data_IF_723768175469
#
_entry.id   IF_723768175469
#
_cell.length_a   1.000
_cell.length_b   1.000
_cell.length_c   1.000
_cell.angle_alpha   90.00
_cell.angle_beta   90.00
_cell.angle_gamma   90.00
#
_symmetry.space_group_name_H-M   'P 1'
#
loop_
_entity.id
_entity.type
_entity.pdbx_description
1 polymer ?
#
# COMPACT_ATOMS: atom_id res chain seq x y z
N UNK A 1 6.29 45.77 31.30
CA UNK A 1 5.50 46.14 30.25
C UNK A 1 6.29 44.91 29.40
N UNK A 2 7.34 45.56 29.09
CA UNK A 2 8.65 44.55 28.37
C UNK A 2 8.28 42.87 28.91
N UNK A 3 8.62 42.67 29.60
CA UNK A 3 8.55 41.43 30.24
C UNK A 3 7.56 40.92 30.02
N UNK A 4 6.54 40.80 30.37
CA UNK A 4 4.57 40.60 30.25
C UNK A 4 4.83 40.24 28.39
N UNK A 5 4.71 41.24 27.15
CA UNK A 5 5.03 41.05 25.91
C UNK A 5 6.00 40.06 25.87
N UNK A 6 7.31 39.83 26.04
CA UNK A 6 7.84 39.08 25.67
C UNK A 6 7.34 37.46 26.05
N UNK A 7 7.15 37.26 27.53
CA UNK A 7 5.92 36.28 28.25
C UNK A 7 4.79 35.66 26.88
N UNK A 8 3.82 37.07 26.58
CA UNK A 8 3.06 36.37 25.65
C UNK A 8 3.74 35.71 23.86
N UNK A 9 4.43 36.52 23.80
CA UNK A 9 5.01 36.13 22.50
C UNK A 9 5.91 34.62 22.69
N UNK A 10 6.28 34.71 23.77
CA UNK A 10 6.84 32.98 23.79
C UNK A 10 5.55 31.87 24.12
N UNK A 11 4.70 32.23 24.56
CA UNK A 11 3.57 31.47 24.78
C UNK A 11 3.06 31.51 23.06
N UNK A 12 3.00 32.25 22.57
CA UNK A 12 2.40 31.71 21.23
C UNK A 12 3.22 31.34 20.23
N UNK A 13 4.87 31.25 20.19
CA UNK A 13 5.39 30.64 19.66
C UNK A 13 5.66 28.88 20.11
N UNK A 14 5.29 28.84 21.44
CA UNK A 14 5.41 27.71 22.22
C UNK A 14 4.40 26.87 21.75
N UNK A 15 2.97 27.59 21.97
CA UNK A 15 1.91 26.87 21.07
C UNK A 15 2.19 26.61 19.81
N UNK A 16 3.02 27.23 19.09
CA UNK A 16 2.86 26.91 17.09
C UNK A 16 3.86 25.59 17.19
N UNK A 17 4.70 25.75 18.00
CA UNK A 17 6.17 25.03 17.81
C UNK A 17 5.49 23.45 18.17
N UNK A 18 4.79 23.10 19.65
CA UNK A 18 3.99 22.53 19.63
C UNK A 18 3.01 21.84 19.01
N UNK A 19 2.58 22.52 18.05
CA UNK A 19 1.44 22.10 17.10
C UNK A 19 2.35 21.79 16.04
N UNK A 20 2.75 22.12 15.63
CA UNK A 20 4.01 21.69 14.69
C UNK A 20 4.59 20.54 14.63
N UNK A 21 5.28 20.25 16.24
CA UNK A 21 5.81 19.08 16.73
C UNK A 21 4.68 17.83 16.68
N UNK A 22 3.53 17.92 17.09
CA UNK A 22 2.24 17.03 16.73
C UNK A 22 2.21 16.71 15.42
N UNK A 23 2.30 17.26 15.08
CA UNK A 23 2.11 17.03 13.28
C UNK A 23 3.26 16.20 12.64
N UNK A 24 4.58 16.49 12.82
CA UNK A 24 6.02 15.63 12.37
C UNK A 24 5.56 14.19 13.36
N UNK A 25 5.26 14.39 14.57
CA UNK A 25 5.39 12.76 15.02
C UNK A 25 4.22 12.36 14.19
N UNK A 26 2.46 12.36 13.64
CA UNK A 26 2.57 11.82 12.62
C UNK A 26 2.59 11.49 11.64
N UNK A 27 3.68 12.26 10.65
CA UNK A 27 3.84 11.62 9.83
C UNK A 27 4.81 10.86 10.34
N UNK A 28 5.69 10.80 11.19
CA UNK A 28 7.12 10.01 11.64
C UNK A 28 5.99 8.71 11.83
N UNK A 29 5.11 8.32 12.83
CA UNK A 29 4.58 7.32 12.77
C UNK A 29 4.00 6.38 11.74
N UNK A 30 3.34 7.50 10.29
CA UNK A 30 2.97 6.74 9.71
C UNK A 30 3.81 6.49 8.53
N UNK A 31 5.21 7.06 8.49
CA UNK A 31 6.05 6.35 7.72
C UNK A 31 7.10 5.40 8.55
N UNK A 32 6.84 5.33 9.63
CA UNK A 32 7.30 3.63 10.29
C UNK A 32 6.42 2.78 10.21
N UNK A 33 5.01 2.89 10.47
CA UNK A 33 3.93 2.21 9.70
C UNK A 33 4.13 1.77 8.17
N UNK A 34 4.22 2.41 7.47
CA UNK A 34 4.32 2.19 6.10
C UNK A 34 5.59 1.41 5.47
N UNK A 35 7.07 2.15 6.49
CA UNK A 35 7.98 1.11 6.21
C UNK A 35 7.73 -0.53 6.65
N UNK A 36 7.53 -0.64 7.79
CA UNK A 36 7.32 -1.79 8.11
C UNK A 36 6.25 -2.88 7.13
N UNK A 37 5.21 -2.14 6.99
CA UNK A 37 3.97 -2.88 6.10
C UNK A 37 4.08 -3.02 4.49
N UNK A 38 4.49 -1.92 3.80
CA UNK A 38 4.02 -1.73 2.31
C UNK A 38 5.56 -1.52 1.63
N UNK A 39 6.87 -0.80 2.27
CA UNK A 39 7.56 -0.28 1.91
C UNK A 39 8.37 -1.77 0.55
N UNK A 40 8.74 -2.94 1.56
CA UNK A 40 9.20 -3.79 0.67
C UNK A 40 8.50 -4.62 -0.22
N UNK A 41 6.82 -4.83 0.21
CA UNK A 41 5.98 -5.11 -0.72
C UNK A 41 5.77 -4.42 -2.44
N UNK A 42 6.06 -2.76 -2.10
CA UNK A 42 5.62 -1.80 -3.18
C UNK A 42 6.90 -1.70 -3.99
N UNK A 43 8.37 -1.65 -3.55
CA UNK A 43 10.00 -1.19 -4.07
C UNK A 43 10.62 -2.72 -4.39
N UNK A 44 9.97 -3.69 -4.50
CA UNK A 44 10.52 -5.53 -4.06
C UNK A 44 9.86 -6.61 -4.94
N UNK A 45 9.28 -7.04 -3.86
CA UNK A 45 8.31 -7.92 -3.77
C UNK A 45 7.10 -8.21 -4.76
N UNK A 46 6.61 -7.27 -4.77
CA UNK A 46 5.34 -7.35 -5.89
C UNK A 46 6.09 -6.96 -7.39
N UNK A 47 7.16 -6.74 -7.65
CA UNK A 47 8.03 -6.59 -8.75
C UNK A 47 8.61 -8.00 -9.36
N UNK A 48 9.32 -8.26 -8.41
CA UNK A 48 9.87 -9.42 -8.96
C UNK A 48 8.81 -11.05 -9.28
N UNK A 49 8.04 -10.65 -7.85
CA UNK A 49 7.08 -11.88 -8.17
C UNK A 49 6.05 -11.73 -9.46
N UNK A 50 5.84 -10.13 -9.56
CA UNK A 50 4.92 -10.20 -11.17
C UNK A 50 6.06 -10.60 -12.64
N UNK A 51 7.23 -10.21 -12.19
CA UNK A 51 7.81 -10.93 -13.41
C UNK A 51 8.27 -11.95 -13.47
N UNK A 52 8.33 -13.15 -12.54
CA UNK A 52 7.92 -14.72 -12.60
C UNK A 52 7.16 -15.33 -13.23
N UNK A 53 6.10 -14.81 -12.99
CA UNK A 53 4.55 -15.43 -13.61
C UNK A 53 4.54 -15.32 -15.64
N UNK A 54 4.27 -16.39 -15.97
CA UNK A 54 4.27 -16.51 -17.27
C UNK A 54 2.94 -17.38 -17.76
N UNK A 55 2.71 -17.09 -18.92
CA UNK A 55 1.79 -18.33 -20.15
C UNK A 55 2.86 -19.56 -20.24
N UNK A 56 2.26 -20.81 -20.10
CA UNK A 56 2.75 -22.21 -20.37
C UNK A 56 2.51 -21.95 -22.33
N UNK A 57 2.86 -23.29 -22.64
CA UNK A 57 2.43 -23.92 -23.97
C UNK A 57 0.68 -24.15 -24.34
N UNK A 58 -0.02 -24.46 -22.90
CA UNK A 58 -1.15 -24.85 -23.27
C UNK A 58 -2.03 -23.51 -23.20
N UNK A 59 -1.46 -22.14 -22.01
CA UNK A 59 -2.12 -21.34 -22.21
C UNK A 59 -2.56 -20.67 -20.75
N UNK A 60 -1.91 -21.90 -19.75
CA UNK A 60 -1.95 -21.58 -18.33
C UNK A 60 -1.17 -20.93 -17.78
N UNK A 61 -1.90 -19.59 -16.70
CA UNK A 61 -0.83 -18.67 -15.96
C UNK A 61 -0.06 -19.76 -15.34
N UNK A 62 1.08 -19.90 -14.58
CA UNK A 62 2.57 -20.44 -14.12
C UNK A 62 3.30 -19.62 -12.95
N UNK A 63 3.87 -20.26 -12.32
CA UNK A 63 4.23 -19.46 -11.52
C UNK A 63 3.73 -18.58 -10.36
N UNK A 64 2.75 -18.49 -10.09
CA UNK A 64 1.98 -17.50 -9.46
C UNK A 64 2.41 -17.70 -7.83
N UNK A 65 2.24 -18.97 -7.38
CA UNK A 65 2.44 -18.65 -6.17
C UNK A 65 3.49 -18.25 -5.05
N UNK A 66 4.32 -17.32 -5.61
CA UNK A 66 5.59 -16.52 -5.29
C UNK A 66 4.11 -15.41 -4.81
N UNK A 67 3.55 -14.94 -5.84
CA UNK A 67 2.61 -13.70 -5.46
C UNK A 67 1.67 -13.73 -4.98
N UNK A 68 0.99 -14.92 -5.46
CA UNK A 68 -0.44 -15.29 -4.04
C UNK A 68 -0.08 -15.22 -3.05
N UNK A 69 1.59 -16.02 -2.42
CA UNK A 69 1.97 -15.68 -1.28
C UNK A 69 1.94 -14.27 -0.64
N UNK A 70 2.27 -13.79 -1.19
CA UNK A 70 2.87 -12.04 -1.23
C UNK A 70 1.71 -11.42 -0.82
N UNK A 71 0.57 -11.75 -1.22
CA UNK A 71 -0.86 -11.09 -1.37
C UNK A 71 -0.95 -11.27 -0.29
N UNK A 72 -1.34 -12.76 -0.02
CA UNK A 72 -1.67 -13.09 0.96
C UNK A 72 -1.27 -12.60 3.10
N UNK A 73 0.21 -12.97 2.49
CA UNK A 73 1.08 -12.16 3.54
C UNK A 73 0.69 -10.64 4.07
N UNK A 74 0.66 -10.02 2.58
CA UNK A 74 0.13 -8.74 3.27
C UNK A 74 -1.19 -8.56 3.52
N UNK A 75 -2.15 -9.29 3.20
CA UNK A 75 -3.37 -9.39 3.88
C UNK A 75 -3.85 -9.52 5.26
N UNK A 76 -2.61 -10.25 5.93
CA UNK A 76 -2.53 -10.37 6.80
C UNK A 76 -2.03 -9.45 7.95
N UNK A 77 -0.94 -9.17 7.33
CA UNK A 77 -0.41 -7.68 7.92
C UNK A 77 -1.36 -6.10 7.86
N UNK A 78 -2.67 -6.29 7.21
CA UNK A 78 -3.04 -5.22 7.27
C UNK A 78 -4.72 -5.79 8.10
N UNK A 79 -4.67 -6.45 8.61
CA UNK A 79 -5.75 -7.14 9.45
C UNK A 79 -5.82 -5.74 10.64
N UNK A 80 -5.16 -5.41 11.09
CA UNK A 80 -5.17 -4.52 12.34
C UNK A 80 -6.11 -3.44 11.69
N UNK A 81 -6.07 -2.78 10.81
CA UNK A 81 -6.66 -1.90 10.14
C UNK A 81 -8.19 -1.74 10.11
N UNK A 82 -8.75 -3.28 9.86
CA UNK A 82 -10.22 -3.35 10.31
C UNK A 82 -10.78 -2.79 11.43
N UNK A 83 -9.93 -2.29 12.49
CA UNK A 83 -10.15 -2.11 13.82
C UNK A 83 -9.59 -0.62 13.71
N UNK A 84 -9.06 0.46 13.15
CA UNK A 84 -8.36 1.25 12.80
C UNK A 84 -8.79 2.23 12.03
N UNK A 85 -8.62 1.67 10.76
CA UNK A 85 -9.63 2.41 9.81
C UNK A 85 -10.04 1.06 8.77
N UNK A 86 -11.28 1.13 8.83
CA UNK A 86 -11.99 0.05 8.50
C UNK A 86 -12.46 0.60 6.68
N UNK A 87 -12.53 1.49 6.36
CA UNK A 87 -12.73 1.94 4.96
C UNK A 87 -11.08 1.68 3.95
N UNK A 88 -10.14 2.39 4.66
CA UNK A 88 -8.85 1.61 4.12
C UNK A 88 -8.43 0.07 3.91
N UNK A 89 -9.27 -0.46 5.00
CA UNK A 89 -8.59 -1.80 5.04
C UNK A 89 -9.74 -2.82 3.96
N UNK A 90 -10.95 -2.60 3.81
CA UNK A 90 -11.94 -3.27 2.95
C UNK A 90 -12.01 -3.00 1.39
N UNK A 91 -11.14 -1.30 1.59
CA UNK A 91 -11.09 -1.14 0.10
C UNK A 91 -9.55 -1.57 -0.17
N UNK A 92 -8.37 -1.58 0.60
CA UNK A 92 -7.33 -2.54 0.18
C UNK A 92 -7.24 -4.39 0.13
N UNK A 93 -8.05 -4.74 1.27
CA UNK A 93 -8.36 -6.04 1.16
C UNK A 93 -9.12 -6.68 -0.14
N UNK A 94 -10.40 -6.15 -0.58
CA UNK A 94 -11.13 -6.04 -1.65
C UNK A 94 -9.86 -5.91 -3.00
N UNK A 95 -8.84 -5.29 -3.39
CA UNK A 95 -8.00 -4.92 -3.95
C UNK A 95 -6.94 -6.49 -4.27
N UNK A 96 -6.42 -6.82 -3.02
CA UNK A 96 -5.91 -7.92 -2.62
C UNK A 96 -6.62 -9.34 -3.41
N UNK A 97 -7.75 -9.14 -2.80
CA UNK A 97 -8.72 -10.35 -3.15
C UNK A 97 -8.87 -10.49 -5.23
N UNK A 98 -9.41 -9.38 -4.87
CA UNK A 98 -9.38 -9.32 -6.86
C UNK A 98 -7.87 -9.23 -7.41
N UNK A 99 -6.78 -9.68 -6.88
CA UNK A 99 -5.61 -9.18 -7.37
C UNK A 99 -5.42 -10.90 -7.54
N UNK A 100 -5.58 -11.77 -6.11
CA UNK A 100 -5.40 -12.95 -6.24
C UNK A 100 -6.44 -14.03 -6.99
N UNK A 101 -7.51 -13.35 -7.34
CA UNK A 101 -8.47 -14.13 -8.45
C UNK A 101 -8.06 -14.10 -9.79
N UNK A 102 -7.14 -13.06 -10.32
CA UNK A 102 -6.05 -12.95 -11.33
C UNK A 102 -5.40 -13.76 -11.51
N UNK A 103 -4.59 -14.32 -10.48
CA UNK A 103 -3.52 -15.13 -10.26
C UNK A 103 -3.83 -16.63 -10.67
N UNK A 104 -4.59 -16.81 -9.90
CA UNK A 104 -5.40 -17.81 -9.96
C UNK A 104 -5.96 -18.17 -11.81
N UNK A 105 -5.41 -19.27 -12.42
CA UNK A 105 -5.72 -18.68 -14.24
C UNK A 105 -6.21 -19.38 -14.73
N UNK A 106 -6.69 -18.81 -15.66
CA UNK A 106 -8.04 -19.24 -16.89
C UNK A 106 -6.66 -19.88 -17.69
N UNK A 107 -7.42 -20.54 -18.45
CA UNK A 107 -6.27 -21.50 -19.68
C UNK A 107 -6.63 -19.83 -20.97
N UNK A 108 -5.94 -19.08 -21.18
CA UNK A 108 -6.16 -18.07 -22.18
C UNK A 108 -4.85 -18.72 -23.19
N UNK A 109 -4.99 -17.82 -24.44
CA UNK A 109 -4.36 -17.73 -25.88
C UNK A 109 -4.63 -16.69 -26.37
N UNK A 110 -3.43 -16.26 -27.32
CA UNK A 110 -2.98 -14.77 -28.54
C UNK A 110 -3.73 -13.41 -27.39
N UNK A 111 -4.01 -12.89 -28.03
CA UNK A 111 -4.71 -11.71 -27.40
C UNK A 111 -4.96 -11.31 -26.11
N UNK A 112 -5.92 -12.63 -25.56
CA UNK A 112 -6.51 -12.80 -23.93
C UNK A 112 -5.14 -12.88 -22.90
N UNK A 113 -3.91 -13.38 -23.33
CA UNK A 113 -3.06 -13.00 -22.38
C UNK A 113 -2.49 -12.22 -22.01
N UNK A 114 -2.40 -11.12 -23.17
CA UNK A 114 -1.76 -9.87 -22.74
C UNK A 114 -2.73 -9.38 -21.97
N UNK A 115 -4.22 -9.08 -22.69
CA UNK A 115 -5.00 -8.32 -21.74
C UNK A 115 -5.59 -8.69 -20.46
N UNK A 116 -4.70 -10.36 -19.76
CA UNK A 116 -4.80 -10.75 -18.75
C UNK A 116 -3.80 -10.02 -18.03
N UNK A 117 -2.34 -10.03 -18.66
CA UNK A 117 -1.18 -9.62 -17.79
C UNK A 117 -1.64 -7.75 -17.59
N UNK A 118 -2.42 -7.06 -18.69
CA UNK A 118 -2.73 -5.68 -18.33
C UNK A 118 -3.36 -5.63 -16.95
N UNK A 119 -4.57 -6.28 -17.19
CA UNK A 119 -5.65 -6.32 -15.92
C UNK A 119 -4.91 -6.79 -14.02
N UNK A 120 -3.52 -7.41 -14.28
CA UNK A 120 -3.16 -7.85 -13.50
C UNK A 120 -2.18 -6.51 -12.66
N UNK A 121 -1.24 -5.56 -13.47
CA UNK A 121 -0.66 -4.70 -13.80
C UNK A 121 -1.42 -3.42 -13.55
N UNK A 122 -2.42 -3.53 -14.26
CA UNK A 122 -3.68 -2.37 -13.58
C UNK A 122 -3.89 -2.17 -11.86
N UNK A 123 -4.13 -3.96 -11.15
CA UNK A 123 -4.78 -3.93 -10.21
C UNK A 123 -3.77 -3.81 -8.92
N UNK A 124 -2.08 -4.21 -9.69
CA UNK A 124 -1.02 -4.04 -8.87
C UNK A 124 -1.17 -1.91 -8.59
N UNK A 125 -1.61 -1.48 -9.99
CA UNK A 125 -1.13 0.00 -9.81
C UNK A 125 -2.16 0.49 -8.73
N UNK A 126 -3.79 -0.22 -8.98
CA UNK A 126 -4.70 0.44 -7.76
C UNK A 126 -4.07 0.06 -6.69
N UNK A 127 -3.63 -0.90 -6.61
CA UNK A 127 -2.90 -1.12 -4.87
C UNK A 127 -1.79 -0.63 -4.10
N UNK A 128 -1.24 0.24 -5.17
CA UNK A 128 0.26 1.21 -5.12
C UNK A 128 -0.17 2.13 -4.51
N UNK A 129 -1.44 2.68 -5.65
CA UNK A 129 -1.64 4.21 -5.43
C UNK A 129 -2.62 4.31 -4.22
N UNK A 130 -3.49 2.83 -3.82
CA UNK A 130 -4.19 3.38 -2.87
C UNK A 130 -3.36 3.50 -1.25
N UNK A 131 -2.24 2.76 -1.35
CA UNK A 131 -1.16 2.89 -0.10
C UNK A 131 -0.70 3.84 -0.30
N UNK A 132 -0.10 4.71 -1.21
CA UNK A 132 0.24 6.13 -1.37
C UNK A 132 -0.03 6.86 -0.75
N UNK A 133 -1.61 7.02 -1.15
CA UNK A 133 -2.39 8.20 -1.14
C UNK A 133 -3.12 8.13 0.47
N UNK A 134 -2.75 6.79 0.95
CA UNK A 134 -3.32 6.56 2.71
C UNK A 134 -1.53 7.28 3.52
N UNK A 135 -0.85 7.07 2.64
CA UNK A 135 0.56 7.64 3.50
C UNK A 135 1.29 9.03 3.15
N UNK A 136 1.25 9.50 1.86
CA UNK A 136 1.74 10.62 1.23
C UNK A 136 1.24 11.60 0.79
N UNK A 137 -0.17 11.50 0.34
CA UNK A 137 -1.04 12.44 -0.15
C UNK A 137 -1.92 13.43 0.96
N UNK A 138 -1.63 14.46 1.21
CA UNK A 138 -2.54 15.41 1.81
C UNK A 138 -3.37 16.20 1.18
#
# INVERSE_FOLDING_TARGET
MLSAIISFLALILSGYSFYKQREREKIVQNTIFFEKIFFKFLTQDCVEARNDIRFNSDGKLENTERFENLVADLGKKIEFYEYVDKNFYESLKGKLNQLDELLVGDHLKGKKQTEHFVKIDEKVEEIFNLIMNKYFVH
#
